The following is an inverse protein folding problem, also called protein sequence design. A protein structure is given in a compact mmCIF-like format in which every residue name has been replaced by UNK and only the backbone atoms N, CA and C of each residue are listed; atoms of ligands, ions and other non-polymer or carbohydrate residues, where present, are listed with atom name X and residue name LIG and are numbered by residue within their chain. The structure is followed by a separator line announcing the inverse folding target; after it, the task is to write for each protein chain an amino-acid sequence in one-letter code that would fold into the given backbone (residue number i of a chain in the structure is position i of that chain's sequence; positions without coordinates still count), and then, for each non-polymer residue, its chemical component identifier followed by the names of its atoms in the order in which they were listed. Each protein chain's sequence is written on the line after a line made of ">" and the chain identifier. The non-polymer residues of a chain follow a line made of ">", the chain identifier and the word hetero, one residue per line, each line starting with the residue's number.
data_IF_595683442076
#
_entry.id   IF_595683442076
#
_cell.length_a   1.000
_cell.length_b   1.000
_cell.length_c   1.000
_cell.angle_alpha   90.00
_cell.angle_beta   90.00
_cell.angle_gamma   90.00
#
_symmetry.space_group_name_H-M   'P 1'
#
loop_
_entity.id
_entity.type
_entity.pdbx_description
1 polymer ?
#
# COMPACT_ATOMS: atom_id res chain seq x y z
N UNK A 1 9.22 8.98 -36.51
CA UNK A 1 9.29 10.10 -36.23
C UNK A 1 9.42 10.01 -34.45
N UNK A 2 10.38 10.43 -33.91
CA UNK A 2 10.20 10.27 -32.28
C UNK A 2 9.12 10.45 -31.49
N UNK A 3 7.72 10.23 -30.80
CA UNK A 3 6.35 10.87 -29.88
C UNK A 3 6.86 12.01 -29.25
N UNK A 4 6.55 13.26 -29.52
CA UNK A 4 6.59 14.15 -28.45
C UNK A 4 6.21 14.27 -27.05
N UNK A 5 7.37 14.61 -25.93
CA UNK A 5 6.61 14.33 -24.55
C UNK A 5 6.29 15.72 -23.63
N UNK A 6 6.22 16.89 -24.93
CA UNK A 6 6.29 17.51 -24.36
C UNK A 6 5.03 18.02 -23.78
N UNK A 7 4.76 18.78 -22.46
CA UNK A 7 3.74 19.12 -22.21
C UNK A 7 2.95 20.46 -22.49
N UNK A 8 1.98 20.26 -22.99
CA UNK A 8 1.16 21.25 -23.77
C UNK A 8 -0.09 21.83 -22.61
N UNK A 9 -0.57 20.85 -22.07
CA UNK A 9 -1.95 21.82 -21.19
C UNK A 9 -1.65 20.75 -19.86
N UNK A 10 -2.04 20.96 -18.89
CA UNK A 10 -2.64 20.36 -17.88
C UNK A 10 -4.03 20.43 -17.05
N UNK A 11 -5.28 19.79 -16.58
CA UNK A 11 -6.15 20.34 -16.11
C UNK A 11 -6.28 19.37 -14.39
N UNK A 12 -7.15 20.06 -13.73
CA UNK A 12 -7.65 19.26 -12.68
C UNK A 12 -8.64 19.67 -12.24
N UNK A 13 -9.43 18.54 -11.24
CA UNK A 13 -10.66 18.70 -11.14
C UNK A 13 -10.83 17.88 -9.42
N UNK A 14 -12.13 18.01 -8.84
CA UNK A 14 -12.45 17.52 -7.99
C UNK A 14 -13.28 15.84 -8.16
N UNK A 15 -12.80 15.30 -7.38
CA UNK A 15 -13.49 13.64 -7.66
C UNK A 15 -13.68 13.33 -6.06
N UNK A 16 -14.28 12.18 -6.40
CA UNK A 16 -14.79 11.27 -4.79
C UNK A 16 -13.73 9.97 -4.89
N UNK A 17 -13.48 9.99 -3.92
CA UNK A 17 -12.51 8.33 -3.46
C UNK A 17 -13.65 7.14 -3.25
N UNK A 18 -13.47 6.26 -2.52
CA UNK A 18 -14.07 4.96 -2.60
C UNK A 18 -14.48 5.09 -1.03
N UNK A 19 -14.59 6.33 -0.20
CA UNK A 19 -15.30 6.68 1.11
C UNK A 19 -16.05 7.72 0.90
N UNK A 20 -16.34 8.46 -0.39
CA UNK A 20 -17.42 9.73 -0.27
C UNK A 20 -16.54 11.02 0.08
N UNK A 21 -15.15 10.82 -0.19
CA UNK A 21 -14.53 12.22 0.67
C UNK A 21 -13.64 12.93 -0.69
N UNK A 22 -13.46 14.27 -0.88
CA UNK A 22 -13.43 14.70 -2.05
C UNK A 22 -11.71 14.85 -2.06
N UNK A 23 -11.16 14.17 -3.52
CA UNK A 23 -10.10 14.18 -3.46
C UNK A 23 -9.60 14.99 -5.10
N UNK A 24 -8.36 14.86 -5.57
CA UNK A 24 -8.10 15.38 -7.21
C UNK A 24 -7.57 14.59 -7.67
N UNK A 25 -8.14 14.90 -9.60
CA UNK A 25 -7.77 13.99 -10.31
C UNK A 25 -6.93 14.98 -11.17
N UNK A 26 -6.04 15.10 -12.05
CA UNK A 26 -5.10 15.71 -12.29
C UNK A 26 -5.37 14.76 -14.20
N UNK A 27 -5.32 15.69 -15.19
CA UNK A 27 -5.00 15.56 -16.49
C UNK A 27 -3.88 16.12 -17.23
N UNK A 28 -3.22 15.14 -17.99
CA UNK A 28 -1.88 15.63 -18.67
C UNK A 28 -1.94 15.61 -20.28
N UNK A 29 -2.00 16.94 -20.45
CA UNK A 29 -1.67 16.58 -22.56
C UNK A 29 -0.30 16.81 -22.69
N UNK A 30 0.07 15.85 -23.52
CA UNK A 30 1.44 16.16 -24.38
C UNK A 30 0.95 16.31 -26.03
N UNK A 31 1.88 16.60 -26.71
CA UNK A 31 1.58 17.04 -28.03
C UNK A 31 1.07 15.11 -28.43
N UNK A 32 2.04 13.95 -28.13
CA UNK A 32 1.50 12.90 -28.61
C UNK A 32 0.79 11.81 -27.96
N UNK A 33 0.61 12.21 -26.64
CA UNK A 33 -0.19 11.59 -25.39
C UNK A 33 -0.71 12.27 -24.50
N UNK A 34 -1.73 11.42 -23.24
CA UNK A 34 -2.78 11.81 -22.85
C UNK A 34 -2.58 11.18 -21.66
N UNK A 35 -2.79 11.44 -20.46
CA UNK A 35 -2.90 10.72 -18.99
C UNK A 35 -3.74 11.61 -17.93
N UNK A 36 -4.68 10.47 -16.77
CA UNK A 36 -4.68 10.97 -16.05
C UNK A 36 -4.77 10.50 -14.47
N UNK A 37 -4.72 11.00 -13.40
CA UNK A 37 -4.76 10.36 -12.31
C UNK A 37 -5.46 10.95 -11.60
N UNK A 38 -5.73 10.42 -10.10
CA UNK A 38 -6.63 10.62 -9.17
C UNK A 38 -5.37 10.74 -7.30
N UNK A 39 -5.41 11.20 -6.89
CA UNK A 39 -4.65 11.23 -5.47
C UNK A 39 -5.73 10.24 -4.63
N UNK A 40 -5.15 8.92 -4.10
CA UNK A 40 -5.82 8.70 -2.71
C UNK A 40 -6.19 8.61 -1.67
N UNK A 41 -6.43 8.49 -0.64
CA UNK A 41 -6.17 9.10 0.55
C UNK A 41 -6.12 8.31 2.14
N UNK A 42 -5.69 8.25 3.12
CA UNK A 42 -5.52 6.76 4.42
C UNK A 42 -7.12 7.39 4.96
N UNK A 43 -7.99 6.69 5.93
CA UNK A 43 -8.50 6.71 6.90
C UNK A 43 -7.72 7.37 7.79
N UNK A 44 -6.76 6.83 8.15
CA UNK A 44 -5.76 7.75 9.16
C UNK A 44 -4.24 7.84 7.99
N UNK A 45 -3.63 8.69 9.19
CA UNK A 45 -2.17 9.22 8.48
C UNK A 45 -1.08 9.60 9.23
N UNK A 46 -0.16 8.95 8.92
CA UNK A 46 1.28 9.18 10.17
C UNK A 46 1.57 10.56 10.16
N UNK A 47 2.13 10.32 11.52
CA UNK A 47 2.08 12.23 11.48
C UNK A 47 3.16 13.21 10.51
N UNK A 48 3.99 11.78 9.83
CA UNK A 48 5.34 12.54 9.40
C UNK A 48 4.73 12.42 7.67
N UNK A 49 3.61 12.29 7.36
CA UNK A 49 3.08 12.18 5.65
C UNK A 49 3.39 13.65 5.79
N UNK A 50 3.19 13.78 4.17
CA UNK A 50 3.04 15.21 3.66
C UNK A 50 1.65 15.46 4.03
N UNK A 51 1.42 16.75 3.64
CA UNK A 51 0.22 17.48 4.07
C UNK A 51 -0.29 17.02 2.68
N UNK A 52 -1.97 16.72 3.00
CA UNK A 52 -2.28 16.29 2.07
C UNK A 52 -2.80 17.18 0.86
N UNK A 53 -3.82 18.49 1.41
CA UNK A 53 -4.32 19.59 0.85
C UNK A 53 -3.58 20.55 1.72
N UNK A 54 -3.42 22.05 1.25
CA UNK A 54 -3.08 22.98 2.26
C UNK A 54 -4.24 23.06 2.78
N UNK A 55 -3.89 23.77 4.28
CA UNK A 55 -4.82 24.34 5.54
C UNK A 55 -6.05 22.99 5.32
N UNK A 56 -6.23 21.77 4.78
CA UNK A 56 -7.44 21.03 5.22
C UNK A 56 -8.33 21.53 3.32
N UNK A 57 -7.92 22.42 2.30
CA UNK A 57 -8.83 22.56 1.94
C UNK A 57 -8.38 21.98 0.24
N UNK A 58 -9.58 21.59 -0.54
CA UNK A 58 -9.46 20.92 -1.38
C UNK A 58 -9.89 22.30 -2.93
N UNK A 59 -10.16 23.38 -2.65
CA UNK A 59 -10.71 24.27 -3.40
C UNK A 59 -9.69 24.97 -3.68
N UNK A 60 -8.53 25.41 -2.47
CA UNK A 60 -7.26 25.99 -2.25
C UNK A 60 -6.21 25.49 -3.63
N UNK A 61 -6.31 24.03 -2.63
CA UNK A 61 -5.33 23.18 -3.76
C UNK A 61 -5.69 22.93 -5.33
N UNK A 62 -7.05 22.91 -5.48
CA UNK A 62 -7.09 23.11 -6.96
C UNK A 62 -7.01 24.79 -7.30
N UNK A 63 -7.11 25.85 -7.01
CA UNK A 63 -6.80 26.69 -7.14
C UNK A 63 -5.61 27.38 -7.48
N UNK A 64 -4.64 26.56 -6.69
CA UNK A 64 -3.12 26.87 -6.58
C UNK A 64 -2.39 26.30 -7.20
N UNK A 65 -3.36 24.61 -8.21
CA UNK A 65 -2.27 24.48 -9.36
C UNK A 65 -3.07 24.98 -10.39
N UNK A 66 -3.83 25.65 -10.12
CA UNK A 66 -4.37 26.09 -11.70
C UNK A 66 -3.44 27.53 -12.09
N UNK A 67 -2.94 28.08 -11.01
CA UNK A 67 -2.03 29.52 -10.71
C UNK A 67 -0.71 29.24 -10.87
N UNK A 68 -0.37 27.99 -10.18
CA UNK A 68 0.88 27.96 -10.13
C UNK A 68 1.98 27.13 -10.66
N UNK A 69 1.28 25.67 -10.72
CA UNK A 69 1.32 24.16 -10.70
C UNK A 69 1.40 24.04 -12.64
N UNK A 70 0.29 23.80 -13.03
CA UNK A 70 -0.16 23.63 -14.66
C UNK A 70 0.48 25.11 -15.23
N UNK A 71 0.80 26.21 -15.27
CA UNK A 71 1.79 27.11 -15.73
C UNK A 71 3.26 26.70 -15.70
N UNK A 72 3.98 26.40 -14.98
CA UNK A 72 5.31 26.07 -14.69
C UNK A 72 5.67 24.48 -15.09
N UNK A 73 4.64 23.44 -15.52
CA UNK A 73 4.92 22.41 -15.62
C UNK A 73 4.75 22.39 -17.14
N UNK A 74 4.09 23.33 -17.61
CA UNK A 74 4.00 23.56 -19.50
C UNK A 74 5.51 23.58 -20.16
N UNK A 75 6.13 22.81 -21.65
CA UNK A 75 6.64 22.86 -21.76
C UNK A 75 8.19 21.86 -21.44
N UNK A 76 7.59 21.24 -20.41
CA UNK A 76 8.71 20.17 -20.24
C UNK A 76 8.39 18.93 -20.70
N UNK A 77 9.60 18.17 -20.40
CA UNK A 77 9.50 16.88 -21.37
C UNK A 77 9.37 15.86 -20.02
N UNK A 78 7.83 15.27 -20.20
CA UNK A 78 6.86 14.22 -19.53
C UNK A 78 7.79 12.80 -19.60
N UNK A 79 8.93 12.60 -20.90
CA UNK A 79 9.51 11.09 -20.60
C UNK A 79 10.21 11.45 -19.51
N UNK A 80 10.98 12.66 -18.84
CA UNK A 80 11.80 12.92 -17.66
C UNK A 80 10.96 12.90 -16.17
N UNK A 81 10.74 11.94 -15.65
CA UNK A 81 9.56 12.25 -14.66
C UNK A 81 10.43 12.65 -13.71
N UNK A 82 11.71 12.50 -13.62
CA UNK A 82 12.57 13.26 -12.38
C UNK A 82 12.26 14.55 -12.78
N UNK A 83 12.46 15.30 -13.40
CA UNK A 83 13.06 16.41 -13.89
C UNK A 83 11.04 17.58 -13.36
N UNK A 84 10.21 16.69 -13.86
CA UNK A 84 8.83 16.72 -13.23
C UNK A 84 8.67 16.67 -12.04
N UNK A 85 8.81 15.67 -11.40
CA UNK A 85 8.84 15.81 -10.08
C UNK A 85 9.49 16.34 -9.24
N UNK A 86 11.04 17.26 -9.64
CA UNK A 86 11.34 17.97 -8.89
C UNK A 86 11.19 19.80 -8.88
N UNK A 87 10.51 19.38 -10.31
CA UNK A 87 9.48 20.94 -10.44
C UNK A 87 9.07 20.96 -9.94
N UNK A 88 8.09 20.00 -9.18
CA UNK A 88 6.85 20.11 -8.18
C UNK A 88 7.63 20.55 -6.77
N UNK A 89 7.99 20.05 -6.23
CA UNK A 89 8.92 20.33 -4.96
C UNK A 89 9.44 21.54 -5.21
N UNK A 90 10.47 22.20 -5.74
CA UNK A 90 10.82 23.64 -6.19
C UNK A 90 9.26 24.77 -6.33
N UNK A 91 8.10 24.29 -6.99
CA UNK A 91 7.17 25.02 -6.60
C UNK A 91 6.26 25.45 -5.45
N UNK A 92 6.25 24.05 -4.43
CA UNK A 92 6.16 23.94 -3.44
C UNK A 92 7.06 24.99 -2.44
N UNK A 93 8.09 24.35 -2.46
CA UNK A 93 8.90 24.85 -1.80
C UNK A 93 9.24 24.87 -0.26
N UNK A 94 8.58 23.57 0.01
CA UNK A 94 8.34 22.89 1.55
C UNK A 94 9.10 21.75 1.53
N UNK A 95 9.04 21.28 2.42
CA UNK A 95 9.51 20.02 2.67
C UNK A 95 8.37 18.73 2.80
N UNK A 96 7.45 18.88 2.88
CA UNK A 96 6.10 18.35 3.16
C UNK A 96 5.18 18.89 2.38
N UNK A 97 4.92 18.95 0.98
CA UNK A 97 3.97 19.71 0.35
C UNK A 97 3.35 20.38 1.15
N UNK A 98 3.11 21.26 2.02
CA UNK A 98 2.48 22.35 2.58
C UNK A 98 1.78 23.09 2.06
N UNK A 99 2.64 23.77 0.29
CA UNK A 99 1.54 24.93 -0.05
C UNK A 99 0.95 24.35 -1.26
N UNK A 100 1.23 23.43 -1.62
CA UNK A 100 0.31 22.90 -3.37
C UNK A 100 -0.43 21.61 -2.61
N UNK A 101 -0.14 20.72 -1.79
CA UNK A 101 -0.74 19.65 -1.10
C UNK A 101 0.06 18.65 -2.07
N UNK A 102 -0.06 17.49 -1.59
CA UNK A 102 0.89 15.93 -1.49
C UNK A 102 -0.37 15.44 -2.51
N UNK A 103 -1.57 15.87 -2.06
CA UNK A 103 -2.99 14.86 -3.24
C UNK A 103 -2.48 15.65 -4.96
N UNK A 104 -2.16 16.89 -5.04
CA UNK A 104 -1.82 17.36 -5.94
C UNK A 104 -0.56 17.19 -6.92
N UNK A 105 0.36 16.72 -5.53
CA UNK A 105 2.00 16.61 -6.56
C UNK A 105 1.33 15.42 -6.77
N UNK A 106 0.95 14.27 -5.94
CA UNK A 106 1.45 12.65 -6.10
C UNK A 106 0.15 12.30 -7.35
N UNK A 107 -0.90 13.02 -7.71
CA UNK A 107 -1.71 12.97 -8.99
C UNK A 107 -0.87 13.88 -10.18
N UNK A 108 -0.57 14.67 -10.26
CA UNK A 108 0.07 15.08 -11.01
C UNK A 108 1.51 14.33 -11.53
N UNK A 109 2.11 13.41 -10.54
CA UNK A 109 3.58 12.59 -11.05
C UNK A 109 2.62 11.72 -11.86
N UNK A 110 2.03 10.61 -10.75
CA UNK A 110 0.71 9.66 -11.96
C UNK A 110 0.61 10.23 -13.22
N UNK A 111 0.10 11.32 -13.09
CA UNK A 111 -0.88 11.51 -14.75
C UNK A 111 0.18 11.53 -15.73
N UNK A 112 1.54 12.40 -15.13
CA UNK A 112 2.71 12.90 -16.23
C UNK A 112 3.27 11.28 -16.59
N UNK A 113 3.45 10.34 -15.64
CA UNK A 113 3.96 9.12 -15.80
C UNK A 113 2.71 8.07 -17.06
N UNK A 114 1.84 8.09 -16.50
CA UNK A 114 1.10 7.70 -17.49
C UNK A 114 0.65 8.56 -18.83
N UNK A 115 0.73 9.87 -18.90
CA UNK A 115 0.77 10.56 -20.43
C UNK A 115 2.05 10.34 -20.89
N UNK A 116 3.25 10.33 -20.33
CA UNK A 116 4.62 9.81 -20.86
C UNK A 116 4.31 8.74 -21.71
N UNK A 117 3.94 7.28 -21.21
CA UNK A 117 3.70 5.86 -21.39
C UNK A 117 3.40 5.64 -22.71
N UNK A 118 2.03 6.41 -22.25
CA UNK A 118 0.65 6.64 -23.52
C UNK A 118 1.68 7.09 -24.71
N UNK A 119 2.32 8.10 -24.50
CA UNK A 119 2.91 8.94 -26.18
C UNK A 119 3.82 7.85 -26.33
N UNK A 120 4.76 7.49 -25.59
CA UNK A 120 5.65 6.56 -25.99
C UNK A 120 5.08 4.70 -26.51
N UNK A 121 4.15 5.03 -26.64
CA UNK A 121 3.14 2.98 -26.68
C UNK A 121 3.88 1.89 -25.82
N UNK A 122 4.33 2.49 -24.26
CA UNK A 122 4.72 1.29 -23.80
C UNK A 122 3.99 1.12 -22.83
N UNK A 123 3.25 -0.12 -22.04
CA UNK A 123 3.04 0.04 -20.62
C UNK A 123 3.52 0.77 -19.90
N UNK A 124 2.59 1.59 -18.70
CA UNK A 124 3.27 2.24 -17.41
C UNK A 124 4.07 1.30 -16.92
N UNK A 125 3.97 0.25 -16.40
CA UNK A 125 4.68 -0.44 -15.74
C UNK A 125 6.62 -0.81 -16.53
N UNK A 126 6.38 -0.57 -17.44
CA UNK A 126 7.73 -0.66 -18.15
C UNK A 126 8.15 0.93 -18.34
N UNK A 127 7.28 1.97 -18.42
CA UNK A 127 7.94 3.39 -18.54
C UNK A 127 8.63 3.60 -17.21
N UNK A 128 7.91 3.02 -15.95
CA UNK A 128 8.69 2.92 -14.59
C UNK A 128 9.78 2.18 -14.08
N UNK A 129 9.37 0.67 -14.93
CA UNK A 129 10.99 -0.25 -14.30
C UNK A 129 12.07 -0.69 -15.49
N UNK A 130 11.43 0.32 -16.30
CA UNK A 130 12.49 -0.36 -17.71
C UNK A 130 11.77 -1.72 -18.36
N UNK A 131 12.59 -1.55 -19.67
CA UNK A 131 11.96 -3.03 -20.53
C UNK A 131 12.74 -4.34 -20.14
N UNK A 132 13.33 -4.51 -19.34
CA UNK A 132 13.66 -6.11 -18.25
C UNK A 132 12.65 -6.19 -17.23
N UNK A 133 11.66 -5.26 -16.75
CA UNK A 133 10.42 -5.71 -15.97
C UNK A 133 9.77 -6.54 -16.01
N UNK A 134 9.72 -8.09 -15.06
CA UNK A 134 8.91 -9.51 -15.38
C UNK A 134 8.73 -9.76 -14.26
N UNK A 135 8.79 -9.27 -13.04
CA UNK A 135 8.84 -9.60 -12.01
C UNK A 135 7.36 -9.47 -11.25
N UNK A 136 6.24 -9.94 -10.82
CA UNK A 136 4.97 -9.86 -10.66
C UNK A 136 5.25 -9.96 -9.03
N UNK A 137 4.42 -9.00 -8.15
CA UNK A 137 4.07 -9.18 -6.85
C UNK A 137 3.28 -10.35 -6.05
N UNK A 138 3.57 -11.09 -5.52
CA UNK A 138 2.07 -11.45 -4.09
C UNK A 138 1.30 -10.59 -4.06
N UNK A 139 0.05 -10.99 -3.95
CA UNK A 139 -1.01 -10.13 -3.53
C UNK A 139 -1.24 -9.98 -1.93
N UNK A 140 -1.00 -9.52 -1.21
CA UNK A 140 -1.01 -9.44 0.30
C UNK A 140 -2.96 -9.06 0.34
N UNK A 141 -3.95 -9.70 0.76
CA UNK A 141 -5.26 -9.30 0.84
C UNK A 141 -5.54 -9.36 2.04
N UNK A 142 -6.13 -7.50 2.95
CA UNK A 142 -6.88 -7.89 3.81
C UNK A 142 -8.29 -8.96 3.82
N UNK A 143 -8.66 -9.13 4.55
CA UNK A 143 -9.69 -10.80 4.62
C UNK A 143 -10.44 -10.15 5.69
N UNK A 144 -10.30 -9.65 7.07
CA UNK A 144 -10.67 -9.28 7.75
C UNK A 144 -10.94 -8.11 8.57
N UNK A 145 -11.55 -7.21 8.89
CA UNK A 145 -11.17 -5.81 9.28
C UNK A 145 -11.59 -5.86 10.58
N UNK A 146 -10.60 -4.81 10.90
CA UNK A 146 -10.98 -4.21 12.92
C UNK A 146 -10.55 -2.99 12.76
N UNK A 147 -9.84 -2.50 14.15
CA UNK A 147 -9.58 -1.03 14.44
C UNK A 147 -10.61 -0.37 13.69
N UNK A 148 -9.55 1.10 13.44
CA UNK A 148 -9.81 2.24 12.96
C UNK A 148 -11.23 2.07 11.40
N UNK A 149 -10.94 0.81 10.80
CA UNK A 149 -11.40 0.50 9.33
C UNK A 149 -12.75 0.13 9.52
N UNK A 150 -12.74 -0.85 10.58
CA UNK A 150 -14.18 -1.06 11.25
C UNK A 150 -15.12 -0.25 12.43
N UNK A 151 -14.94 0.83 12.34
CA UNK A 151 -15.20 2.02 13.11
C UNK A 151 -15.00 1.60 15.04
N UNK A 152 -13.82 1.17 15.21
CA UNK A 152 -14.19 0.30 16.47
C UNK A 152 -14.96 -0.39 16.60
N UNK A 153 -15.77 -1.60 15.88
CA UNK A 153 -16.49 -2.76 16.25
C UNK A 153 -15.98 -3.70 15.54
N UNK A 154 -15.21 -4.88 16.42
CA UNK A 154 -14.64 -6.09 16.20
C UNK A 154 -13.07 -5.94 16.74
N UNK A 155 -12.05 -6.66 16.25
CA UNK A 155 -11.27 -6.65 16.40
C UNK A 155 -10.03 -5.56 16.68
N UNK A 156 -9.70 -5.12 17.74
CA UNK A 156 -8.99 -4.07 17.73
C UNK A 156 -7.63 -4.04 16.85
N UNK A 157 -6.80 -5.50 16.09
CA UNK A 157 -6.09 -5.21 15.17
C UNK A 157 -6.78 -4.68 14.34
N UNK A 158 -6.02 -4.05 13.02
CA UNK A 158 -6.71 -3.20 12.27
C UNK A 158 -6.78 -4.45 10.61
N UNK A 159 -5.80 -5.19 10.38
CA UNK A 159 -6.44 -5.57 9.36
C UNK A 159 -5.71 -7.45 9.20
N UNK A 160 -6.50 -8.33 9.14
CA UNK A 160 -6.00 -9.86 8.95
C UNK A 160 -6.08 -10.21 7.92
N UNK A 161 -4.78 -10.38 7.29
CA UNK A 161 -3.97 -10.54 6.11
C UNK A 161 -3.88 -12.21 5.29
N UNK A 162 -4.18 -12.39 4.03
CA UNK A 162 -3.48 -13.71 3.44
C UNK A 162 -2.72 -13.04 2.31
N UNK A 163 -1.36 -14.08 2.24
CA UNK A 163 -0.31 -13.81 1.33
C UNK A 163 0.19 -15.03 0.41
N UNK A 164 -0.64 -15.40 -0.84
CA UNK A 164 -0.49 -16.67 -1.35
C UNK A 164 1.12 -17.05 -2.00
N UNK A 165 2.16 -16.82 -1.11
CA UNK A 165 3.43 -16.71 -1.89
C UNK A 165 3.89 -18.11 -2.08
N UNK A 166 3.49 -19.00 -2.39
CA UNK A 166 3.41 -20.29 -2.96
C UNK A 166 3.08 -20.81 -4.42
N UNK A 167 2.28 -19.47 -4.97
CA UNK A 167 1.35 -19.21 -6.09
C UNK A 167 2.17 -19.24 -6.86
N UNK A 168 1.62 -19.55 -8.22
CA UNK A 168 2.28 -20.68 -9.46
C UNK A 168 2.80 -19.02 -10.62
N UNK A 169 1.66 -17.81 -10.17
CA UNK A 169 0.90 -17.39 -11.28
C UNK A 169 0.27 -16.38 -10.46
N UNK A 170 0.12 -15.37 -10.81
CA UNK A 170 -1.02 -14.34 -10.38
C UNK A 170 -2.45 -14.70 -10.54
N UNK A 171 -2.71 -15.25 -11.38
CA UNK A 171 -4.39 -15.45 -11.11
C UNK A 171 -4.32 -16.36 -9.92
N UNK A 172 -3.43 -17.45 -9.77
CA UNK A 172 -3.85 -18.45 -9.17
C UNK A 172 -3.34 -17.85 -7.57
N UNK A 173 -2.75 -16.49 -7.23
CA UNK A 173 -2.58 -15.98 -6.20
C UNK A 173 -3.62 -15.17 -5.82
N UNK A 174 -4.61 -14.63 -6.73
CA UNK A 174 -5.85 -13.80 -6.95
C UNK A 174 -7.00 -14.32 -6.38
N UNK A 175 -6.87 -15.54 -7.07
CA UNK A 175 -8.15 -17.02 -7.04
C UNK A 175 -7.84 -16.95 -5.80
N UNK A 176 -6.63 -17.50 -4.71
CA UNK A 176 -6.67 -18.01 -3.52
C UNK A 176 -6.99 -16.91 -2.61
N UNK A 177 -6.53 -15.80 -2.84
CA UNK A 177 -7.25 -14.78 -2.29
C UNK A 177 -8.62 -14.42 -1.86
N UNK A 178 -9.78 -14.81 -3.01
CA UNK A 178 -10.95 -14.69 -3.02
C UNK A 178 -11.55 -15.93 -2.37
N UNK A 179 -11.03 -16.99 -2.62
CA UNK A 179 -11.88 -18.38 -1.86
C UNK A 179 -11.13 -18.36 -0.39
N UNK A 180 -10.23 -17.86 -0.25
CA UNK A 180 -10.13 -18.01 1.02
C UNK A 180 -11.53 -16.35 1.80
N UNK A 181 -11.89 -15.22 1.22
CA UNK A 181 -12.17 -14.47 1.70
C UNK A 181 -13.72 -14.83 1.84
N UNK A 182 -14.08 -15.61 0.65
CA UNK A 182 -15.74 -16.46 0.47
C UNK A 182 -15.54 -17.65 1.68
N UNK A 183 -14.50 -18.22 2.21
CA UNK A 183 -14.36 -19.44 3.51
C UNK A 183 -14.72 -18.76 4.84
N UNK A 184 -13.89 -17.37 4.68
CA UNK A 184 -13.88 -16.63 6.10
C UNK A 184 -15.70 -16.35 6.08
N UNK A 185 -16.19 -15.78 5.36
CA UNK A 185 -17.30 -15.38 5.50
C UNK A 185 -18.53 -16.71 5.99
N UNK A 186 -18.34 -17.88 5.68
CA UNK A 186 -19.09 -18.81 6.02
C UNK A 186 -18.74 -19.29 7.16
N UNK A 187 -17.29 -19.13 7.53
CA UNK A 187 -17.23 -19.08 9.30
C UNK A 187 -17.51 -18.25 9.97
N UNK A 188 -17.74 -17.15 9.81
CA UNK A 188 -18.15 -15.55 9.98
C UNK A 188 -19.47 -15.91 10.78
N UNK A 189 -20.29 -16.87 9.60
CA UNK A 189 -21.71 -16.51 9.87
C UNK A 189 -21.99 -17.81 10.80
N UNK A 190 -21.02 -18.83 11.29
CA UNK A 190 -21.02 -20.19 11.72
C UNK A 190 -21.25 -19.78 13.48
N UNK A 191 -20.21 -18.39 13.92
CA UNK A 191 -19.86 -17.65 14.81
C UNK A 191 -20.60 -16.58 15.11
N UNK A 192 -21.25 -16.32 14.53
CA UNK A 192 -22.15 -15.08 14.04
C UNK A 192 -23.10 -14.75 13.72
N UNK A 193 -24.56 -15.86 13.87
CA UNK A 193 -25.29 -15.97 12.98
C UNK A 193 -26.29 -14.73 12.39
N UNK A 194 -26.01 -13.47 13.25
CA UNK A 194 -26.39 -12.39 12.39
C UNK A 194 -25.70 -11.60 11.73
N UNK A 195 -24.84 -12.13 11.16
CA UNK A 195 -23.78 -11.11 10.56
C UNK A 195 -24.43 -11.51 8.86
N UNK A 196 -24.48 -10.17 8.63
CA UNK A 196 -24.75 -10.13 7.29
C UNK A 196 -23.99 -9.86 5.87
N UNK A 197 -22.75 -10.15 6.29
CA UNK A 197 -21.71 -10.13 5.20
C UNK A 197 -21.29 -8.02 4.90
N UNK A 198 -21.14 -7.83 6.73
CA UNK A 198 -20.64 -6.51 6.58
C UNK A 198 -19.10 -6.28 6.33
N UNK A 199 -18.88 -5.19 5.36
CA UNK A 199 -17.59 -5.07 5.00
C UNK A 199 -17.10 -3.12 5.42
N UNK A 200 -15.65 -3.73 5.65
CA UNK A 200 -15.06 -2.44 6.16
C UNK A 200 -14.63 -1.35 4.37
N UNK A 201 -14.06 -0.52 4.80
CA UNK A 201 -13.42 0.80 3.41
C UNK A 201 -12.46 -0.28 2.60
N UNK A 202 -11.71 -1.43 3.28
CA UNK A 202 -11.30 -1.78 2.11
C UNK A 202 -11.87 -3.47 1.82
N UNK A 203 -13.27 -3.72 1.71
CA UNK A 203 -13.51 -5.04 1.07
C UNK A 203 -13.64 -6.00 2.30
N UNK A 204 -12.62 -5.86 3.40
CA UNK A 204 -12.57 -6.95 4.22
C UNK A 204 -13.63 -7.17 4.95
N UNK A 205 -14.00 -8.25 5.68
CA UNK A 205 -15.44 -8.53 6.30
C UNK A 205 -15.45 -7.63 7.73
N UNK A 206 -16.21 -7.10 8.43
CA UNK A 206 -16.30 -6.48 9.51
C UNK A 206 -17.21 -7.38 10.50
N UNK A 207 -16.66 -7.99 11.54
CA UNK A 207 -18.06 -8.98 12.34
C UNK A 207 -17.36 -8.40 13.71
N UNK A 208 -18.48 -8.69 14.46
CA UNK A 208 -18.09 -8.43 16.06
C UNK A 208 -17.59 -9.61 16.53
N UNK A 209 -16.13 -9.40 16.25
CA UNK A 209 -15.49 -10.78 17.13
C UNK A 209 -13.83 -10.65 17.66
N UNK A 210 -13.71 -11.06 18.80
CA UNK A 210 -12.27 -10.63 19.32
C UNK A 210 -10.96 -11.10 18.12
N UNK A 211 -10.02 -10.36 18.30
CA UNK A 211 -8.39 -11.11 17.76
C UNK A 211 -8.20 -12.41 17.64
N UNK A 212 -8.64 -13.26 18.93
CA UNK A 212 -7.92 -14.49 18.51
C UNK A 212 -9.06 -14.96 17.84
N UNK A 213 -10.34 -14.95 17.96
CA UNK A 213 -11.58 -15.62 16.92
C UNK A 213 -10.99 -15.75 15.75
N UNK A 214 -10.40 -14.21 14.73
CA UNK A 214 -10.44 -13.75 13.69
C UNK A 214 -9.00 -14.46 13.30
N UNK A 215 -8.00 -14.72 14.22
CA UNK A 215 -7.10 -15.88 13.56
C UNK A 215 -7.24 -17.35 13.79
N UNK A 216 -7.95 -17.46 14.29
CA UNK A 216 -8.26 -18.85 14.69
C UNK A 216 -9.21 -19.56 13.38
N UNK A 217 -10.08 -18.46 13.27
CA UNK A 217 -10.32 -18.62 11.81
C UNK A 217 -9.90 -18.35 10.70
N UNK A 218 -8.99 -17.69 10.49
CA UNK A 218 -8.19 -17.33 9.44
C UNK A 218 -7.25 -18.74 9.11
N UNK A 219 -6.37 -18.77 9.98
CA UNK A 219 -5.64 -20.01 10.15
C UNK A 219 -6.27 -21.70 9.94
N UNK A 220 -7.56 -21.82 10.39
CA UNK A 220 -8.39 -22.97 9.86
C UNK A 220 -8.25 -22.91 8.04
N UNK A 221 -9.06 -21.75 7.83
CA UNK A 221 -9.26 -21.42 6.28
C UNK A 221 -8.28 -21.45 5.46
N UNK A 222 -6.75 -20.49 5.95
CA UNK A 222 -5.96 -20.94 5.06
C UNK A 222 -5.41 -22.10 4.77
N UNK A 223 -5.64 -22.75 6.01
CA UNK A 223 -4.98 -24.57 5.71
C UNK A 223 -6.12 -25.01 4.82
N UNK A 224 -7.25 -25.26 4.78
CA UNK A 224 -8.05 -25.43 3.84
C UNK A 224 -7.84 -25.09 2.50
N UNK A 225 -7.96 -24.33 2.58
CA UNK A 225 -7.59 -23.89 0.82
C UNK A 225 -6.43 -23.86 0.31
N UNK A 226 -5.08 -23.76 1.26
CA UNK A 226 -4.08 -24.10 1.12
C UNK A 226 -3.71 -25.67 0.25
N UNK A 227 -4.40 -26.45 0.89
CA UNK A 227 -4.21 -27.75 0.77
C UNK A 227 -4.96 -28.14 -0.51
N UNK A 228 -6.45 -27.84 -0.58
CA UNK A 228 -6.99 -27.45 -2.34
C UNK A 228 -6.46 -26.82 -3.14
N UNK A 229 -5.38 -25.67 -3.01
CA UNK A 229 -4.96 -25.29 -4.33
C UNK A 229 -3.69 -25.71 -4.34
N UNK A 230 -2.47 -26.83 -3.88
CA UNK A 230 -1.73 -27.25 -3.63
C UNK A 230 -0.84 -26.40 -3.41
N UNK A 231 -0.55 -25.10 -2.89
CA UNK A 231 0.58 -24.07 -2.59
C UNK A 231 0.64 -23.13 -1.87
N UNK A 232 1.19 -22.85 -0.77
CA UNK A 232 1.40 -22.06 0.55
C UNK A 232 0.63 -20.43 0.22
N UNK A 233 -0.08 -20.54 1.67
CA UNK A 233 -0.38 -18.84 1.91
C UNK A 233 0.11 -18.91 3.12
N UNK A 234 0.67 -17.97 3.12
CA UNK A 234 0.41 -17.15 4.68
C UNK A 234 0.05 -16.35 4.67
N UNK A 235 -0.01 -15.97 6.44
CA UNK A 235 -1.09 -15.01 7.28
C UNK A 235 -0.26 -13.49 7.92
N UNK A 236 -1.11 -12.91 7.43
CA UNK A 236 -0.08 -11.45 8.13
C UNK A 236 -1.23 -10.69 9.04
N UNK A 237 -0.71 -9.99 9.73
CA UNK A 237 -1.36 -8.91 10.21
C UNK A 237 -0.99 -7.47 10.17
N UNK A 238 -1.72 -6.57 10.24
CA UNK A 238 -1.73 -4.79 10.36
C UNK A 238 -2.02 -4.53 11.87
N UNK A 239 -0.99 -4.41 12.30
CA UNK A 239 -2.14 -3.27 14.13
C UNK A 239 -2.31 -2.50 13.72
N UNK A 240 -2.01 -1.25 13.40
CA UNK A 240 -1.85 -0.13 13.05
C UNK A 240 -1.86 0.53 14.67
N UNK A 241 -0.55 -0.09 15.12
CA UNK A 241 -0.37 0.15 16.66
C UNK A 241 0.20 1.84 17.59
N UNK A 242 0.10 2.03 16.46
CA UNK A 242 0.09 4.19 16.34
C UNK A 242 -1.24 4.39 16.70
N UNK A 243 -2.40 3.74 16.29
CA UNK A 243 -3.81 4.19 16.69
C UNK A 243 -4.07 3.13 18.30
N UNK A 244 -3.41 2.59 18.78
CA UNK A 244 -3.83 1.53 19.95
C UNK A 244 -3.10 2.36 21.57
N UNK A 245 -1.61 3.33 20.84
CA UNK A 245 -0.76 3.60 21.94
C UNK A 245 -1.52 5.32 22.36
N UNK A 246 -1.55 5.22 24.01
CA UNK A 246 -1.88 6.54 24.46
C UNK A 246 -0.89 7.13 25.47
N UNK A 247 0.50 7.12 25.63
CA UNK A 247 1.28 7.89 25.17
C UNK A 247 2.28 7.02 26.47
N UNK A 248 1.85 5.91 27.29
CA UNK A 248 2.62 5.08 27.53
C UNK A 248 2.31 3.71 27.76
N UNK A 249 1.05 3.69 27.13
CA UNK A 249 0.71 1.88 26.98
C UNK A 249 -0.57 1.61 25.61
N UNK A 250 -0.68 0.43 24.92
CA UNK A 250 -1.43 -0.04 23.89
C UNK A 250 -2.51 -0.29 24.72
N UNK A 251 -3.51 0.24 24.17
CA UNK A 251 -5.39 0.04 24.99
C UNK A 251 -5.56 -0.53 23.92
N UNK A 252 -6.18 -1.72 23.83
CA UNK A 252 -6.94 -2.59 23.27
C UNK A 252 -8.28 -2.95 23.86
N UNK A 253 -9.30 -1.66 23.23
CA UNK A 253 -10.50 -1.06 23.69
C UNK A 253 -11.44 -2.23 23.58
N UNK A 254 -11.47 -2.67 22.77
CA UNK A 254 -12.57 -4.02 22.49
C UNK A 254 -12.39 -5.07 23.15
N UNK A 255 -11.38 -5.29 23.48
CA UNK A 255 -10.52 -6.90 24.12
C UNK A 255 -10.51 -6.32 25.89
N UNK A 256 -10.57 -5.20 26.03
CA UNK A 256 -10.82 -4.79 27.89
C UNK A 256 -9.11 -5.06 28.44
N UNK A 257 -8.40 -4.80 27.37
CA UNK A 257 -6.51 -5.38 27.51
C UNK A 257 -5.85 -4.08 27.61
N UNK A 258 -4.85 -4.01 28.14
CA UNK A 258 -4.13 -2.42 28.45
C UNK A 258 -2.75 -3.52 27.98
N UNK A 259 -1.52 -2.70 27.40
CA UNK A 259 0.16 -3.84 27.46
C UNK A 259 0.81 -2.44 27.60
N UNK A 260 1.77 -2.88 28.41
CA UNK A 260 3.26 -1.83 28.39
C UNK A 260 3.76 -2.52 26.98
N UNK A 261 4.58 -1.46 26.50
CA UNK A 261 6.28 -1.89 25.23
C UNK A 261 6.26 -3.46 25.47
N UNK A 262 6.63 -3.46 26.63
CA UNK A 262 7.35 -5.16 27.28
C UNK A 262 6.30 -5.95 26.62
N UNK A 263 4.91 -5.65 27.28
CA UNK A 263 4.03 -6.87 27.09
C UNK A 263 3.54 -6.86 25.64
N UNK A 264 3.23 -5.87 25.14
CA UNK A 264 3.06 -5.75 23.51
C UNK A 264 4.18 -6.59 22.63
N UNK A 265 5.63 -6.42 22.66
CA UNK A 265 6.41 -7.45 22.28
C UNK A 265 6.19 -8.77 22.46
N UNK A 266 5.71 -9.37 23.91
CA UNK A 266 6.07 -10.55 23.66
C UNK A 266 4.33 -11.27 22.90
N UNK A 267 3.52 -10.35 23.52
CA UNK A 267 1.72 -10.84 22.55
C UNK A 267 2.83 -10.80 21.24
N UNK A 268 2.85 -9.80 20.36
CA UNK A 268 3.29 -9.80 18.81
C UNK A 268 4.26 -11.37 18.96
N UNK A 269 5.07 -11.32 19.78
CA UNK A 269 5.86 -12.69 19.18
C UNK A 269 5.13 -13.87 19.83
N UNK A 270 4.03 -14.10 20.27
CA UNK A 270 3.25 -15.32 20.87
C UNK A 270 2.30 -15.29 19.51
N UNK A 271 1.71 -14.42 19.01
CA UNK A 271 1.03 -14.41 17.81
C UNK A 271 1.68 -15.11 16.48
N UNK A 272 3.05 -14.24 16.20
CA UNK A 272 3.81 -14.96 15.62
C UNK A 272 3.86 -16.07 15.54
N UNK A 273 4.75 -16.64 17.01
CA UNK A 273 4.60 -18.16 16.87
C UNK A 273 3.50 -19.15 17.15
N UNK A 274 2.18 -18.91 17.48
CA UNK A 274 0.84 -19.31 17.39
C UNK A 274 0.58 -19.79 16.17
N UNK A 275 0.39 -19.01 15.53
CA UNK A 275 -0.28 -18.63 14.04
C UNK A 275 0.51 -18.84 12.89
N UNK A 276 1.89 -18.90 12.97
CA UNK A 276 3.24 -18.67 11.83
C UNK A 276 2.85 -17.79 10.99
N UNK A 277 2.59 -16.60 11.62
CA UNK A 277 2.86 -14.87 11.09
C UNK A 277 4.17 -14.97 10.29
N UNK A 278 3.97 -14.97 8.81
CA UNK A 278 4.64 -14.39 7.95
C UNK A 278 4.74 -13.01 7.47
N UNK A 279 3.98 -12.04 7.95
CA UNK A 279 3.73 -10.59 7.85
C UNK A 279 3.41 -10.01 9.13
N UNK A 280 3.93 -9.00 9.65
CA UNK A 280 3.55 -8.23 10.67
C UNK A 280 3.89 -6.40 10.10
N UNK A 281 2.77 -6.12 10.23
CA UNK A 281 2.57 -4.61 9.97
C UNK A 281 2.41 -3.67 11.28
N UNK A 282 3.12 -2.69 11.26
CA UNK A 282 3.16 -1.54 12.33
C UNK A 282 2.82 -2.26 14.32
N UNK A 283 3.93 -3.32 14.22
CA UNK A 283 3.50 -3.72 15.32
C UNK A 283 3.86 -2.69 16.76
N UNK A 284 4.02 -1.71 16.65
CA UNK A 284 4.69 -0.81 17.64
C UNK A 284 4.04 0.51 17.03
N UNK A 285 4.32 1.86 18.09
CA UNK A 285 3.95 3.04 17.55
C UNK A 285 4.94 3.76 16.73
N UNK A 286 4.32 4.36 15.41
CA UNK A 286 5.56 5.46 15.01
C UNK A 286 6.97 5.87 15.53
N UNK A 287 7.32 6.19 16.62
CA UNK A 287 8.55 6.87 17.12
C UNK A 287 9.45 5.21 17.95
N UNK A 288 8.59 4.33 18.02
CA UNK A 288 9.65 2.71 18.76
C UNK A 288 9.96 2.53 18.15
N UNK A 289 11.56 2.77 16.85
CA UNK A 289 11.94 1.98 16.51
C UNK A 289 13.07 0.66 17.57
N UNK A 290 12.85 1.19 18.26
CA UNK A 290 13.74 0.22 19.72
C UNK A 290 13.16 -1.14 19.87
N UNK A 291 11.89 -1.03 19.73
CA UNK A 291 10.74 -2.42 19.85
C UNK A 291 10.96 -3.26 18.22
N UNK A 292 10.18 -2.15 17.25
CA UNK A 292 10.89 -2.70 15.71
C UNK A 292 12.01 -3.69 15.93
N UNK A 293 13.30 -3.03 15.97
CA UNK A 293 14.48 -3.75 16.49
C UNK A 293 14.70 -4.65 16.73
N UNK A 294 14.18 -5.06 17.85
CA UNK A 294 13.94 -6.05 19.01
C UNK A 294 13.50 -6.98 18.17
N UNK A 295 11.99 -6.70 18.04
CA UNK A 295 11.62 -7.81 17.21
C UNK A 295 12.00 -8.23 15.96
N UNK A 296 12.44 -7.75 14.76
CA UNK A 296 13.19 -7.88 13.93
C UNK A 296 14.15 -8.98 14.51
N UNK A 297 15.28 -8.23 15.06
CA UNK A 297 15.94 -9.83 15.37
C UNK A 297 15.64 -10.86 16.13
N UNK A 298 14.95 -10.58 16.98
CA UNK A 298 13.75 -12.26 17.53
C UNK A 298 13.24 -12.94 16.27
N UNK A 299 12.67 -12.52 15.02
CA UNK A 299 11.84 -12.58 14.24
C UNK A 299 12.21 -12.48 12.99
N UNK A 300 12.78 -11.55 12.56
CA UNK A 300 12.85 -11.45 11.09
C UNK A 300 13.42 -12.39 10.04
N UNK A 301 14.09 -13.36 10.41
CA UNK A 301 14.16 -14.90 9.77
C UNK A 301 13.14 -15.73 9.25
N UNK A 302 12.08 -15.87 9.71
CA UNK A 302 10.93 -16.34 9.72
C UNK A 302 9.73 -15.03 8.93
N UNK A 303 9.66 -14.04 9.84
CA UNK A 303 8.74 -13.25 9.38
C UNK A 303 8.67 -11.88 8.91
N UNK A 304 8.52 -11.34 8.30
CA UNK A 304 8.38 -9.87 7.75
C UNK A 304 8.00 -8.96 9.01
N UNK A 305 8.92 -7.57 9.47
CA UNK A 305 8.37 -6.99 10.24
C UNK A 305 8.41 -5.63 9.51
N UNK A 306 7.17 -5.07 9.30
CA UNK A 306 7.00 -4.39 8.06
C UNK A 306 6.53 -2.66 9.00
N UNK A 307 7.16 -1.66 8.41
CA UNK A 307 6.63 -0.53 8.93
C UNK A 307 5.77 0.32 8.18
N UNK A 308 4.57 1.06 8.13
CA UNK A 308 4.06 1.72 7.52
C UNK A 308 4.17 3.24 8.20
N UNK A 309 3.18 3.56 9.46
CA UNK A 309 3.46 4.93 10.31
C UNK A 309 4.83 5.01 10.56
N UNK A 310 5.87 3.95 10.88
CA UNK A 310 7.11 4.59 11.11
C UNK A 310 8.08 4.65 9.96
N UNK A 311 7.73 4.55 9.03
CA UNK A 311 8.70 5.37 7.87
C UNK A 311 7.98 6.02 6.83
N UNK A 312 6.60 6.27 6.81
CA UNK A 312 5.51 6.93 5.80
C UNK A 312 6.45 7.22 4.50
N UNK A 313 6.95 6.28 3.74
CA UNK A 313 7.69 6.04 2.56
C UNK A 313 8.41 7.01 2.31
N UNK A 314 9.31 7.63 3.57
CA UNK A 314 10.50 8.90 3.53
C UNK A 314 11.47 8.11 3.89
N UNK A 315 12.67 8.41 2.84
CA UNK A 315 13.92 7.99 2.66
C UNK A 315 14.14 8.52 4.42
N UNK A 316 14.40 9.39 4.81
CA UNK A 316 14.86 9.55 5.84
C UNK A 316 14.56 8.67 6.95
N UNK A 317 13.05 8.69 7.41
CA UNK A 317 12.43 8.17 8.52
C UNK A 317 13.36 6.45 7.89
N UNK A 318 13.31 6.14 6.81
CA UNK A 318 13.83 4.55 6.90
C UNK A 318 15.35 4.31 6.76
N UNK A 319 16.07 5.45 6.42
CA UNK A 319 17.21 5.74 6.92
C UNK A 319 17.71 5.55 8.58
N UNK A 320 16.61 6.05 9.03
CA UNK A 320 16.97 5.79 10.82
C UNK A 320 16.69 4.43 11.41
N UNK A 321 15.32 4.15 10.25
CA UNK A 321 15.05 2.50 10.60
C UNK A 321 16.57 1.41 10.23
N UNK A 322 16.87 1.63 9.45
CA UNK A 322 18.04 0.67 8.97
C UNK A 322 18.81 0.69 9.67
N UNK A 323 19.65 2.17 10.30
CA UNK A 323 20.70 2.34 11.27
C UNK A 323 20.74 1.50 12.56
N UNK A 324 19.07 1.71 13.00
CA UNK A 324 18.45 0.94 14.21
C UNK A 324 18.15 -0.70 13.71
N UNK A 325 18.65 -1.14 12.99
CA UNK A 325 17.71 -2.50 12.27
C UNK A 325 16.34 -2.80 12.99
N UNK A 326 15.63 -1.67 12.54
CA UNK A 326 14.00 -1.23 13.15
C UNK A 326 12.89 -2.03 11.36
N UNK A 327 12.87 -3.27 11.98
CA UNK A 327 12.05 -3.62 10.38
C UNK A 327 12.90 -4.34 9.37
N UNK A 328 12.32 -5.44 8.82
CA UNK A 328 12.64 -5.75 7.02
C UNK A 328 12.04 -5.66 6.49
N UNK A 329 10.97 -4.94 6.07
CA UNK A 329 10.56 -4.18 5.35
C UNK A 329 9.63 -3.06 5.31
N UNK A 330 8.75 -2.50 4.25
CA UNK A 330 8.16 -1.06 4.64
C UNK A 330 7.22 -1.30 3.20
N UNK A 331 6.34 -0.89 3.64
CA UNK A 331 5.18 -0.05 2.54
C UNK A 331 5.58 1.38 2.22
N UNK A 332 4.93 1.08 0.80
CA UNK A 332 5.28 2.00 -0.27
C UNK A 332 3.82 2.59 -0.52
N UNK A 333 3.78 3.77 0.01
CA UNK A 333 2.11 4.66 -0.50
C UNK A 333 2.79 5.95 -1.34
N UNK A 334 2.69 6.00 -2.57
CA UNK A 334 3.49 7.38 -3.03
C UNK A 334 2.71 8.24 -2.58
N UNK A 335 1.57 8.72 -1.96
CA UNK A 335 0.82 9.56 -1.77
C UNK A 335 1.87 10.57 -0.46
N UNK A 336 2.13 9.15 0.75
CA UNK A 336 2.79 9.59 1.58
C UNK A 336 3.96 10.79 1.39
N UNK A 337 4.33 10.36 0.26
CA UNK A 337 5.82 11.30 0.05
C UNK A 337 5.24 12.35 -0.81
N UNK A 338 4.45 12.57 -1.63
CA UNK A 338 4.24 12.98 -3.05
C UNK A 338 4.50 13.11 -4.35
N UNK A 339 5.48 12.17 -4.69
CA UNK A 339 6.16 12.22 -5.91
C UNK A 339 6.51 10.74 -5.96
N UNK A 340 6.37 10.21 -7.05
CA UNK A 340 6.75 8.99 -8.11
C UNK A 340 8.39 9.14 -7.66
N UNK A 341 9.00 9.63 -7.86
CA UNK A 341 10.69 10.13 -7.89
C UNK A 341 11.28 9.71 -6.57
N UNK A 342 10.54 10.06 -5.57
CA UNK A 342 10.65 10.06 -3.87
C UNK A 342 10.36 9.00 -3.66
N UNK A 343 8.98 8.58 -4.04
CA UNK A 343 8.73 6.96 -3.65
C UNK A 343 9.27 5.98 -4.19
N UNK A 344 10.48 5.81 -5.70
CA UNK A 344 11.22 5.00 -5.94
C UNK A 344 12.64 5.04 -5.30
N UNK A 345 13.16 6.56 -4.39
CA UNK A 345 14.15 6.56 -3.65
C UNK A 345 14.28 5.94 -2.86
N UNK A 346 13.40 5.67 -2.35
CA UNK A 346 12.75 5.18 -1.30
C UNK A 346 12.60 3.63 -1.64
N UNK A 347 12.07 3.09 -2.32
CA UNK A 347 12.61 1.69 -2.85
C UNK A 347 13.65 1.19 -3.23
N UNK A 348 14.51 1.87 -3.67
CA UNK A 348 15.74 1.61 -4.32
C UNK A 348 16.51 1.75 -2.64
N UNK A 349 16.42 2.31 -2.19
CA UNK A 349 17.00 2.56 -0.57
C UNK A 349 16.82 1.16 0.69
N UNK A 350 15.48 0.82 -0.08
CA UNK A 350 14.90 -0.06 0.64
C UNK A 350 15.89 -1.29 0.32
N UNK A 351 15.35 -2.02 -1.03
CA UNK A 351 16.38 -2.99 -1.40
C UNK A 351 17.82 -2.77 -1.59
N UNK A 352 18.41 -1.72 -1.10
CA UNK A 352 20.03 -1.67 -1.40
C UNK A 352 20.27 -1.96 0.10
N UNK A 353 19.60 -2.05 1.20
CA UNK A 353 19.99 -2.42 2.64
C UNK A 353 18.87 -3.82 3.07
N UNK A 354 18.57 -4.46 2.14
CA UNK A 354 17.90 -6.09 2.33
C UNK A 354 16.53 -6.11 2.88
N UNK A 355 15.45 -4.78 2.82
CA UNK A 355 14.14 -4.66 3.08
C UNK A 355 13.31 -4.87 1.76
N UNK A 356 12.12 -5.63 2.15
CA UNK A 356 10.84 -5.98 1.87
C UNK A 356 10.05 -4.43 1.00
N UNK A 357 10.03 -4.31 0.49
CA UNK A 357 8.88 -3.39 -0.42
C UNK A 357 7.64 -3.67 -0.44
N UNK A 358 6.67 -3.15 -0.27
CA UNK A 358 5.55 -3.63 -0.01
C UNK A 358 4.38 -2.35 -0.68
N UNK A 359 4.06 -2.55 -1.88
CA UNK A 359 3.80 -1.34 -2.47
C UNK A 359 2.20 -1.38 -2.09
N UNK A 360 1.16 -0.50 -1.46
CA UNK A 360 0.02 -0.38 -0.72
C UNK A 360 -0.99 0.60 -1.14
N UNK A 361 -2.09 0.05 -1.56
CA UNK A 361 -3.57 1.14 -1.49
C UNK A 361 -3.39 1.92 -0.58
N UNK A 362 -4.93 2.40 -0.40
CA UNK A 362 -5.29 3.05 0.38
C UNK A 362 -6.42 2.58 0.90
N UNK A 363 -7.02 3.25 2.21
CA UNK A 363 -8.51 3.17 2.66
C UNK A 363 -9.59 4.08 1.58
N UNK A 364 -9.24 5.05 1.49
CA UNK A 364 -9.82 5.89 0.62
C UNK A 364 -9.22 5.93 -0.63
N UNK A 365 -9.06 5.13 -1.75
CA UNK A 365 -8.89 5.17 -3.13
C UNK A 365 -9.46 5.06 -4.41
N UNK A 366 -9.50 5.43 -5.67
CA UNK A 366 -9.87 5.54 -6.73
C UNK A 366 -10.31 4.25 -7.50
N UNK A 367 -10.86 4.62 -8.65
CA UNK A 367 -10.84 3.45 -9.97
C UNK A 367 -9.22 3.15 -10.67
N UNK A 368 -8.76 4.51 -10.53
CA UNK A 368 -7.46 4.03 -11.17
C UNK A 368 -6.57 2.44 -10.56
N UNK A 369 -5.96 2.40 -12.13
CA UNK A 369 -4.94 0.91 -11.56
C UNK A 369 -3.49 1.07 -11.84
N UNK A 370 -3.20 2.33 -11.41
CA UNK A 370 -1.93 2.97 -11.65
C UNK A 370 -1.05 2.04 -10.20
N UNK A 371 -1.48 1.88 -9.03
CA UNK A 371 -0.90 0.89 -8.00
C UNK A 371 -0.18 -0.47 -8.80
N UNK A 372 -0.85 -0.77 -9.43
CA UNK A 372 -0.13 -2.31 -10.34
C UNK A 372 1.06 -1.86 -10.75
N UNK A 373 0.59 -0.83 -11.79
CA UNK A 373 2.22 -0.70 -12.63
C UNK A 373 2.87 0.03 -11.62
N UNK A 374 2.84 0.39 -11.04
CA UNK A 374 3.98 0.59 -9.52
C UNK A 374 4.08 -0.11 -8.96
N UNK A 375 3.90 -1.04 -8.52
CA UNK A 375 4.67 -2.14 -8.19
C UNK A 375 4.92 -3.63 -8.91
N UNK A 376 4.31 -3.54 -10.18
CA UNK A 376 5.37 -4.03 -11.15
C UNK A 376 6.97 -2.96 -11.49
N UNK A 377 6.44 -1.95 -12.01
CA UNK A 377 7.72 -1.11 -12.19
C UNK A 377 8.34 -1.24 -11.23
N UNK A 378 8.51 -0.82 -10.11
CA UNK A 378 9.21 -0.67 -8.87
C UNK A 378 9.91 -1.95 -8.28
N UNK A 379 9.67 -2.83 -9.18
CA UNK A 379 10.02 -4.22 -8.60
C UNK A 379 10.18 -5.01 -7.32
N UNK A 380 8.43 -4.31 -6.72
CA UNK A 380 7.81 -4.61 -5.43
C UNK A 380 7.50 -6.56 -5.49
N UNK A 381 7.91 -7.11 -4.47
CA UNK A 381 7.54 -8.70 -4.38
C UNK A 381 6.23 -8.47 -3.95
N UNK A 382 5.67 -7.21 -2.86
CA UNK A 382 4.54 -7.40 -2.08
C UNK A 382 3.73 -6.39 -2.84
N UNK A 383 2.23 -6.73 -3.08
CA UNK A 383 1.24 -5.60 -3.42
C UNK A 383 0.08 -5.67 -2.23
N UNK A 384 -0.10 -4.91 -1.27
CA UNK A 384 -1.23 -5.20 -0.46
C UNK A 384 -2.66 -4.47 -0.81
N UNK A 385 -3.41 -5.14 -1.15
CA UNK A 385 -4.81 -4.46 -1.46
C UNK A 385 -5.86 -5.47 -0.56
N UNK A 386 -7.01 -4.74 -0.60
CA UNK A 386 -8.30 -5.13 -0.66
C UNK A 386 -8.59 -6.44 -1.24
N UNK A 387 -9.15 -7.07 -1.18
CA UNK A 387 -9.74 -8.56 -2.33
C UNK A 387 -10.84 -7.94 -3.22
N UNK A 388 -11.60 -7.48 -2.27
CA UNK A 388 -13.30 -7.15 -3.08
C UNK A 388 -13.24 -5.48 -3.27
N UNK A 389 -14.03 -5.01 -3.68
CA UNK A 389 -14.41 -3.57 -4.25
C UNK A 389 -14.13 -3.38 -5.56
N UNK A 390 -14.59 -2.20 -6.32
CA UNK A 390 -14.28 -1.92 -7.58
C UNK A 390 -13.25 -1.16 -7.85
N UNK A 391 -12.72 -0.20 -6.77
CA UNK A 391 -11.70 0.17 -6.60
C UNK A 391 -10.37 -0.85 -6.99
N UNK A 392 -10.58 -1.79 -5.60
CA UNK A 392 -9.64 -2.77 -5.76
C UNK A 392 -9.25 -3.66 -6.79
N UNK A 393 -10.39 -4.34 -7.33
CA UNK A 393 -10.36 -5.18 -8.01
C UNK A 393 -9.82 -4.17 -9.93
N UNK A 394 -9.43 -3.23 -9.97
CA UNK A 394 -9.20 -2.33 -10.95
C UNK A 394 -7.87 -2.41 -10.71
N UNK A 395 -7.27 -2.24 -9.67
CA UNK A 395 -5.61 -2.78 -9.61
C UNK A 395 -5.51 -4.16 -9.80
N UNK A 396 -6.30 -5.00 -8.96
CA UNK A 396 -5.63 -6.40 -8.89
C UNK A 396 -6.02 -6.87 -10.62
N UNK A 397 -7.21 -6.51 -11.38
CA UNK A 397 -7.08 -7.17 -13.04
C UNK A 397 -6.38 -6.83 -13.53
N UNK A 398 -5.46 -5.21 -13.27
CA UNK A 398 -4.42 -4.91 -13.73
C UNK A 398 -3.09 -5.94 -14.53
N UNK A 399 -3.19 -6.55 -12.82
CA UNK A 399 -1.60 -7.28 -12.59
C UNK A 399 -1.97 -8.31 -13.20
N UNK A 400 -3.33 -8.71 -13.46
CA UNK A 400 -3.59 -10.12 -14.60
C UNK A 400 -3.19 -9.74 -16.57
N UNK A 401 -4.09 -8.28 -16.60
CA UNK A 401 -3.39 -8.08 -17.64
C UNK A 401 -2.06 -7.81 -17.95
N UNK A 402 -1.32 -7.41 -17.06
CA UNK A 402 0.08 -6.92 -16.84
C UNK A 402 0.74 -8.47 -17.48
N UNK A 403 0.56 -9.56 -16.40
CA UNK A 403 0.84 -10.74 -16.77
C UNK A 403 0.78 -11.26 -18.19
N UNK A 404 -0.64 -11.11 -18.65
CA UNK A 404 -0.58 -11.53 -20.07
C UNK A 404 -0.01 -10.96 -20.92
N UNK A 405 0.20 -9.71 -21.13
CA UNK A 405 1.08 -8.74 -21.66
C UNK A 405 2.53 -9.15 -21.83
N UNK A 406 3.00 -8.98 -20.65
CA UNK A 406 4.31 -10.47 -20.62
C UNK A 406 4.78 -11.65 -21.24
N UNK A 407 3.60 -12.41 -21.03
CA UNK A 407 3.55 -13.59 -21.66
C UNK A 407 4.37 -14.99 -21.16
N UNK A 408 5.26 -15.29 -21.79
CA UNK A 408 6.04 -16.32 -20.94
C UNK A 408 7.61 -15.77 -20.38
N UNK A 409 7.90 -14.22 -20.33
CA UNK A 409 8.57 -13.41 -19.83
C UNK A 409 8.20 -13.34 -18.33
N UNK A 410 6.75 -13.60 -17.78
CA UNK A 410 6.34 -13.28 -16.58
C UNK A 410 6.79 -13.94 -15.44
N UNK A 411 6.92 -13.88 -14.29
CA UNK A 411 7.23 -14.49 -13.26
C UNK A 411 7.50 -13.91 -11.83
N UNK A 412 6.40 -14.78 -10.83
CA UNK A 412 6.42 -14.35 -9.72
C UNK A 412 7.58 -13.73 -8.70
N UNK A 413 7.47 -13.04 -8.14
CA UNK A 413 9.05 -12.40 -7.60
C UNK A 413 9.42 -13.51 -6.55
N UNK A 414 10.96 -13.97 -7.03
CA UNK A 414 11.14 -14.39 -6.30
C UNK A 414 12.14 -14.21 -5.09
N UNK A 415 12.20 -13.00 -4.87
CA UNK A 415 12.87 -12.60 -3.58
C UNK A 415 11.97 -12.98 -2.76
N UNK A 416 10.83 -12.49 -2.09
CA UNK A 416 9.79 -12.71 -1.60
C UNK A 416 10.09 -14.28 -1.06
N UNK A 417 10.12 -15.33 -1.33
CA UNK A 417 9.85 -16.72 -1.56
C UNK A 417 11.37 -16.93 -0.82
N UNK A 418 12.63 -16.50 -0.94
CA UNK A 418 13.55 -16.68 -0.29
C UNK A 418 13.54 -15.77 1.06
N UNK A 419 13.11 -15.38 1.05
CA UNK A 419 13.19 -14.15 2.75
C UNK A 419 12.05 -15.17 3.43
N UNK A 420 10.89 -15.73 3.29
CA UNK A 420 10.28 -16.70 3.73
C UNK A 420 10.40 -17.67 4.44
N UNK A 421 11.03 -18.44 3.40
CA UNK A 421 11.67 -19.86 3.56
C UNK A 421 12.22 -20.22 4.22
N UNK A 422 13.44 -19.16 4.63
CA UNK A 422 14.30 -19.47 5.31
C UNK A 422 14.44 -19.60 6.84
#
# INVERSE_FOLDING_TARGET
>A
MMPDTTIEDLGIRKVFNSRGEETVEVEVYLTDGFGKAAAPAGASRGSHEVVYFPNDDVDLAVSTFEKTVAPDLMGLDASIQSEVDIRLEEIDGTENFSRIGGAVAVATSMAVARASSNALEIPLYQHLGGTNTRDLPYPLGNVIGGGKHSRGLGPDIQEFLVLPYGAPDIYSALKANVEVHRSVFKELVKVDPSFTGGRNDEGAWSARISTGTALDILNRVVKEVSNKVGFEIGIGVDLAASNLWNGEKYVYTNEGITRSPKEQLEFIKGLIEKYNLVFVEDPFHEEDFKSFAELTDIVGDKCLVVGDDIFVTNPSRLSMGIKEGAGNGIIIKPDQIGTLSRAWDTVRLAVSNGYVPVVSHRSGDTEYDTLAHIAVGFGAPIIKSGILGGERIAKLNELIRIWDYMGKAARMNQALVRKIKH
#
